data_IF_283957564800
#
_entry.id   IF_283957564800
#
_cell.length_a   1.000
_cell.length_b   1.000
_cell.length_c   1.000
_cell.angle_alpha   90.00
_cell.angle_beta   90.00
_cell.angle_gamma   90.00
#
_symmetry.space_group_name_H-M   'P 1'
#
loop_
_entity.id
_entity.type
_entity.pdbx_description
1 polymer ?
#
# COMPACT_ATOMS: atom_id res chain seq x y z
N UNK A 1 16.37 -18.67 13.51
CA UNK A 1 15.68 -19.21 12.59
C UNK A 1 16.05 -18.05 11.44
N UNK A 2 16.46 -18.71 10.06
CA UNK A 2 16.65 -17.27 9.29
C UNK A 2 15.44 -16.95 8.58
N UNK A 3 14.68 -15.74 8.33
CA UNK A 3 13.92 -14.84 7.95
C UNK A 3 13.46 -15.52 6.84
N UNK A 4 12.36 -16.10 6.49
CA UNK A 4 11.87 -16.48 4.93
C UNK A 4 11.75 -15.33 3.61
N UNK A 5 11.41 -14.05 4.62
CA UNK A 5 11.58 -12.75 3.57
C UNK A 5 12.47 -12.14 3.66
N UNK A 6 13.72 -12.38 2.83
CA UNK A 6 14.80 -11.25 3.04
C UNK A 6 15.46 -11.02 1.73
N UNK A 7 15.99 -9.83 1.81
CA UNK A 7 16.58 -9.31 0.59
C UNK A 7 17.39 -10.33 -0.32
N UNK A 8 18.42 -10.90 0.27
CA UNK A 8 19.15 -12.44 -0.44
C UNK A 8 18.17 -13.31 -0.76
N UNK A 9 16.99 -13.42 -0.50
CA UNK A 9 16.17 -14.65 -1.37
C UNK A 9 14.93 -14.14 -2.11
N UNK A 10 14.93 -12.93 -2.08
CA UNK A 10 13.63 -11.82 -2.89
C UNK A 10 14.29 -11.16 -3.70
N UNK A 11 15.31 -10.86 -3.72
CA UNK A 11 16.13 -9.52 -4.68
C UNK A 11 15.89 -10.07 -6.13
N UNK A 12 15.98 -11.52 -6.86
CA UNK A 12 15.58 -11.83 -8.28
C UNK A 12 14.68 -11.59 -8.64
N UNK A 13 13.38 -12.13 -8.21
CA UNK A 13 12.26 -11.43 -8.55
C UNK A 13 11.77 -10.51 -8.33
N UNK A 14 12.54 -9.62 -7.23
CA UNK A 14 11.74 -8.40 -7.41
C UNK A 14 12.67 -7.49 -8.09
N UNK A 15 13.83 -7.82 -8.48
CA UNK A 15 14.25 -7.15 -9.59
C UNK A 15 13.31 -7.26 -11.28
N UNK A 16 12.16 -8.01 -11.36
CA UNK A 16 11.97 -8.28 -12.29
C UNK A 16 10.80 -7.83 -12.36
N UNK A 17 10.63 -7.08 -11.33
CA UNK A 17 9.05 -5.87 -11.65
C UNK A 17 9.50 -4.90 -12.24
N UNK A 18 10.82 -4.49 -12.13
CA UNK A 18 11.58 -3.30 -13.20
C UNK A 18 10.91 -2.96 -14.59
N UNK A 19 10.13 -2.03 -15.15
CA UNK A 19 9.38 -2.22 -16.29
C UNK A 19 8.09 -2.41 -16.12
N UNK A 20 7.63 -3.58 -15.10
CA UNK A 20 6.09 -4.10 -15.30
C UNK A 20 4.77 -2.79 -15.14
N UNK A 21 3.95 -3.12 -15.31
CA UNK A 21 2.88 -2.36 -14.85
C UNK A 21 3.20 -1.62 -13.24
N UNK A 22 3.21 -0.23 -13.19
CA UNK A 22 3.41 0.66 -11.87
C UNK A 22 4.29 0.60 -11.65
N UNK A 23 5.76 -0.41 -11.91
CA UNK A 23 7.00 -0.11 -11.73
C UNK A 23 8.19 0.50 -13.06
N UNK A 24 8.08 1.37 -13.02
CA UNK A 24 9.28 2.25 -14.17
C UNK A 24 10.43 1.35 -14.32
N UNK A 25 10.93 1.23 -15.63
CA UNK A 25 12.34 0.88 -15.51
C UNK A 25 13.46 1.96 -15.10
N UNK A 26 13.74 1.91 -13.89
CA UNK A 26 14.13 2.55 -13.00
C UNK A 26 15.08 1.56 -12.06
N UNK A 27 16.32 2.29 -11.45
CA UNK A 27 17.38 1.30 -10.32
C UNK A 27 16.69 1.49 -9.00
N UNK A 28 15.44 2.37 -9.00
CA UNK A 28 14.86 2.54 -7.12
C UNK A 28 13.28 1.82 -8.08
N UNK A 29 13.25 0.90 -7.07
CA UNK A 29 11.12 0.46 -7.03
C UNK A 29 10.88 1.87 -6.14
N UNK A 30 9.76 2.23 -6.47
CA UNK A 30 8.57 3.10 -5.78
C UNK A 30 7.66 2.21 -5.70
N UNK A 31 6.87 2.04 -3.91
CA UNK A 31 6.08 1.62 -3.70
C UNK A 31 5.11 2.13 -2.70
N UNK A 32 3.93 2.29 -2.44
CA UNK A 32 3.62 3.17 -1.05
C UNK A 32 4.43 4.32 -0.36
N UNK A 33 5.26 5.10 -1.74
CA UNK A 33 5.67 6.14 -0.75
C UNK A 33 7.20 5.81 -0.23
N UNK A 34 7.55 4.04 -0.29
CA UNK A 34 8.59 3.32 -0.22
C UNK A 34 9.63 3.23 -1.34
N UNK A 35 11.14 3.50 -1.19
CA UNK A 35 11.64 3.95 -2.17
C UNK A 35 12.80 2.85 -1.79
N UNK A 36 12.38 1.22 -2.81
CA UNK A 36 13.66 0.45 -2.63
C UNK A 36 14.24 0.60 -3.90
N UNK A 37 16.31 0.59 -3.38
CA UNK A 37 16.93 0.31 -4.43
C UNK A 37 17.75 -1.08 -4.54
N UNK A 38 17.58 -1.51 -5.90
CA UNK A 38 17.85 -3.00 -6.24
C UNK A 38 19.05 -3.18 -5.99
N UNK A 39 20.11 -2.58 -6.10
CA UNK A 39 21.80 -2.39 -5.60
C UNK A 39 21.85 -3.41 -4.19
N UNK A 40 21.16 -2.76 -3.36
CA UNK A 40 21.61 -3.32 -2.06
C UNK A 40 20.12 -3.92 -1.05
N UNK A 41 19.09 -3.31 -1.64
CA UNK A 41 17.94 -3.67 -1.50
C UNK A 41 17.28 -2.59 0.10
N UNK A 42 18.49 -1.62 0.25
CA UNK A 42 17.89 -0.12 1.29
C UNK A 42 16.55 0.27 0.85
N UNK A 43 15.82 0.54 2.11
CA UNK A 43 14.77 0.96 1.67
C UNK A 43 14.37 2.16 2.70
N UNK A 44 13.99 3.68 1.75
CA UNK A 44 13.82 4.85 2.21
C UNK A 44 12.69 5.35 2.11
N UNK A 45 11.77 5.35 3.34
CA UNK A 45 10.86 5.58 4.21
C UNK A 45 10.62 7.43 3.22
N UNK A 46 9.83 7.63 2.61
CA UNK A 46 9.96 9.03 1.60
C UNK A 46 8.76 9.59 2.53
N UNK A 47 8.08 9.47 3.56
CA UNK A 47 7.07 10.27 4.20
C UNK A 47 7.70 10.45 5.53
N UNK A 48 8.02 9.46 6.33
CA UNK A 48 9.21 9.73 7.21
C UNK A 48 10.67 10.16 6.93
N UNK A 49 10.68 10.15 5.85
CA UNK A 49 12.00 11.01 5.43
C UNK A 49 13.40 10.36 6.15
N UNK A 50 13.01 8.94 5.86
CA UNK A 50 14.47 7.96 6.86
C UNK A 50 14.96 6.53 5.97
N UNK A 51 15.90 6.19 6.28
CA UNK A 51 16.31 4.97 5.74
C UNK A 51 16.06 3.77 6.90
N UNK A 52 14.75 2.49 6.12
CA UNK A 52 14.68 1.43 6.99
C UNK A 52 15.41 0.49 7.58
N UNK A 53 16.17 0.54 9.20
CA UNK A 53 16.65 -0.33 9.28
C UNK A 53 16.93 -2.09 8.94
N UNK A 54 17.71 -2.69 8.62
CA UNK A 54 17.44 -4.05 7.92
C UNK A 54 16.83 -5.01 9.39
N UNK A 55 17.23 -4.45 10.51
CA UNK A 55 15.68 -5.40 11.36
C UNK A 55 14.97 -4.69 11.73
N UNK A 56 14.39 -3.82 10.89
CA UNK A 56 12.66 -3.20 10.91
C UNK A 56 11.35 -4.56 10.84
N UNK A 57 10.93 -4.50 11.39
CA UNK A 57 9.65 -5.50 11.63
C UNK A 57 8.91 -4.96 10.12
N UNK A 58 8.82 -4.28 9.43
CA UNK A 58 7.87 -4.32 8.11
C UNK A 58 8.63 -4.63 6.95
N UNK A 59 10.10 -4.88 7.13
CA UNK A 59 10.85 -5.14 5.65
C UNK A 59 10.06 -6.94 5.13
N UNK A 60 10.25 -7.68 5.93
CA UNK A 60 10.01 -9.01 5.56
C UNK A 60 8.71 -9.11 5.20
N UNK A 61 7.63 -8.00 5.71
CA UNK A 61 6.17 -8.18 4.76
C UNK A 61 6.61 -7.33 3.30
N UNK A 62 7.11 -6.83 3.17
CA UNK A 62 6.97 -5.66 2.00
C UNK A 62 8.27 -6.39 1.01
N UNK A 63 9.02 -7.15 1.43
CA UNK A 63 9.29 -8.03 0.65
C UNK A 63 8.55 -9.54 0.09
N UNK A 64 7.70 -10.01 0.66
CA UNK A 64 6.60 -10.86 0.79
C UNK A 64 5.58 -10.29 -0.14
N UNK A 65 5.37 -9.04 -0.22
CA UNK A 65 4.48 -8.36 -0.24
C UNK A 65 4.98 -7.95 -2.18
N UNK A 66 6.18 -7.53 -2.19
CA UNK A 66 6.83 -7.57 -3.56
C UNK A 66 7.40 -8.73 -4.29
N UNK A 67 7.63 -9.48 -3.45
CA UNK A 67 7.85 -11.05 -4.54
C UNK A 67 6.59 -11.61 -5.19
N UNK A 68 5.54 -11.19 -4.33
CA UNK A 68 4.28 -11.82 -5.01
C UNK A 68 4.02 -11.13 -5.81
N UNK A 69 3.81 -9.79 -5.84
CA UNK A 69 3.50 -8.91 -7.09
C UNK A 69 4.34 -9.53 -8.06
N UNK A 70 5.71 -9.70 -8.26
CA UNK A 70 6.25 -10.64 -9.17
C UNK A 70 6.26 -11.84 -9.70
N UNK A 71 5.73 -12.42 -8.40
CA UNK A 71 4.78 -13.94 -9.13
C UNK A 71 3.64 -14.02 -9.99
N UNK A 72 2.64 -12.69 -9.79
CA UNK A 72 1.51 -11.86 -10.31
C UNK A 72 1.67 -12.42 -11.97
N UNK A 73 0.87 -12.92 -12.37
CA UNK A 73 1.10 -13.18 -14.27
C UNK A 73 0.28 -11.69 -14.28
N UNK A 74 1.44 -11.16 -15.61
CA UNK A 74 1.04 -9.68 -16.42
C UNK A 74 -0.66 -9.20 -16.51
N UNK A 75 -1.34 -8.98 -15.85
CA UNK A 75 -3.02 -9.08 -16.87
C UNK A 75 -2.64 -7.26 -17.13
N UNK A 76 -3.31 -7.61 -18.78
CA UNK A 76 -3.40 -6.05 -19.49
C UNK A 76 -4.28 -5.13 -18.75
N UNK A 77 -4.45 -3.78 -19.33
CA UNK A 77 -5.46 -2.69 -18.46
C UNK A 77 -6.31 -2.80 -19.06
N UNK A 78 -7.72 -3.29 -18.40
CA UNK A 78 -8.97 -3.05 -19.02
C UNK A 78 -9.41 -1.88 -19.70
N UNK A 79 -8.70 -1.06 -18.59
CA UNK A 79 -9.74 0.48 -18.90
C UNK A 79 -11.26 0.32 -18.15
N UNK A 80 -11.78 -0.32 -17.92
CA UNK A 80 -12.58 -0.41 -16.97
C UNK A 80 -12.49 -0.16 -15.56
N UNK A 81 -13.31 1.13 -14.84
CA UNK A 81 -13.70 1.24 -13.83
C UNK A 81 -14.16 0.33 -12.93
N UNK A 82 -13.38 -0.61 -12.06
CA UNK A 82 -13.39 -1.40 -10.81
C UNK A 82 -14.05 -0.65 -9.54
N UNK A 83 -15.44 -0.73 -9.14
CA UNK A 83 -15.64 -0.31 -8.43
C UNK A 83 -15.13 -1.11 -6.85
N UNK A 84 -14.76 -0.69 -5.56
CA UNK A 84 -14.53 -1.04 -4.39
C UNK A 84 -15.39 -2.37 -4.26
N UNK A 85 -16.36 -2.62 -4.73
CA UNK A 85 -17.52 -4.20 -4.61
C UNK A 85 -17.01 -5.36 -5.90
N UNK A 86 -16.26 -4.53 -6.28
CA UNK A 86 -15.77 -5.77 -7.26
C UNK A 86 -14.39 -6.30 -6.65
N UNK A 87 -13.29 -6.09 -6.04
CA UNK A 87 -12.15 -6.15 -5.36
C UNK A 87 -12.44 -7.57 -4.38
N UNK A 88 -11.88 -8.47 -4.30
CA UNK A 88 -11.69 -9.34 -3.25
C UNK A 88 -11.67 -9.06 -1.79
N UNK A 89 -12.85 -8.71 -1.06
CA UNK A 89 -12.56 -8.47 0.40
C UNK A 89 -12.37 -6.79 0.34
N UNK A 90 -12.91 -6.36 -0.91
CA UNK A 90 -14.13 -4.53 -0.93
C UNK A 90 -15.24 -4.91 -0.20
N UNK A 91 -15.97 -6.06 -0.24
CA UNK A 91 -17.10 -5.57 0.52
C UNK A 91 -16.96 -5.74 1.95
N UNK A 92 -16.20 -5.86 2.97
CA UNK A 92 -15.68 -5.20 4.12
C UNK A 92 -15.50 -3.72 4.08
N UNK A 93 -15.23 -3.00 2.76
CA UNK A 93 -15.32 -1.88 2.99
C UNK A 93 -16.90 -0.79 3.49
N UNK A 94 -17.72 -1.22 3.24
CA UNK A 94 -19.15 -0.97 3.87
C UNK A 94 -19.13 -1.08 5.74
N UNK A 95 -18.27 -1.88 5.87
CA UNK A 95 -18.25 -2.07 7.30
C UNK A 95 -17.49 -0.62 7.87
N UNK A 96 -16.35 -0.13 6.88
CA UNK A 96 -15.49 1.14 7.21
C UNK A 96 -16.70 2.54 7.69
N UNK A 97 -17.64 1.69 6.34
CA UNK A 97 -18.45 3.21 5.61
C UNK A 97 -19.43 3.33 7.06
N UNK A 98 -20.29 1.92 7.08
CA UNK A 98 -21.27 2.33 8.59
C UNK A 98 -20.30 2.86 9.88
N UNK A 99 -19.29 2.20 10.01
CA UNK A 99 -18.61 2.98 11.19
C UNK A 99 -18.34 4.01 11.02
N UNK A 100 -17.87 4.80 10.13
CA UNK A 100 -17.63 6.43 9.82
C UNK A 100 -19.19 6.83 9.87
N UNK A 101 -20.32 6.41 9.64
CA UNK A 101 -21.55 7.05 9.76
C UNK A 101 -21.37 6.82 11.21
N UNK A 102 -21.80 6.00 12.05
CA UNK A 102 -21.69 5.74 13.41
C UNK A 102 -21.31 6.78 13.82
N UNK A 103 -19.72 6.84 13.88
CA UNK A 103 -19.00 7.84 14.51
C UNK A 103 -20.11 9.26 13.70
N UNK A 104 -20.09 9.65 13.02
CA UNK A 104 -20.68 11.10 12.27
C UNK A 104 -21.85 11.24 13.20
N UNK A 105 -22.94 9.95 13.19
CA UNK A 105 -23.78 10.40 14.08
C UNK A 105 -23.75 10.33 15.40
N UNK A 106 -23.59 9.66 16.17
CA UNK A 106 -23.33 9.88 17.43
C UNK A 106 -22.30 11.25 17.73
N UNK A 107 -21.75 12.68 16.99
CA UNK A 107 -21.14 12.96 17.53
C UNK A 107 -21.65 14.44 17.32
N UNK A 108 -22.25 14.50 15.78
CA UNK A 108 -23.40 15.44 14.92
C UNK A 108 -24.71 14.78 15.00
N UNK A 109 -25.25 13.73 15.44
CA UNK A 109 -26.64 13.33 15.31
C UNK A 109 -27.73 14.30 15.75
N UNK A 110 -27.68 15.05 16.77
CA UNK A 110 -28.45 15.34 17.72
C UNK A 110 -28.27 16.83 17.32
N UNK A 111 -27.18 17.65 17.10
CA UNK A 111 -26.90 19.14 16.06
C UNK A 111 -26.31 19.02 14.61
N UNK A 112 -27.26 18.48 13.72
CA UNK A 112 -26.70 18.44 12.60
C UNK A 112 -26.30 19.96 11.63
N UNK A 113 -26.18 20.96 12.28
CA UNK A 113 -25.87 22.36 11.96
C UNK A 113 -24.49 22.52 12.11
N UNK A 114 -24.09 21.65 13.32
CA UNK A 114 -22.48 21.88 14.14
C UNK A 114 -21.81 21.18 12.73
N UNK A 115 -21.93 20.02 12.31
CA UNK A 115 -21.57 19.25 11.20
C UNK A 115 -20.77 19.67 9.65
N UNK A 116 -21.92 20.68 9.21
CA UNK A 116 -22.22 21.45 8.37
C UNK A 116 -20.88 22.81 8.83
N UNK A 117 -20.85 23.39 9.54
CA UNK A 117 -20.21 24.38 10.66
C UNK A 117 -18.84 23.87 9.85
N UNK A 118 -18.38 22.28 11.02
CA UNK A 118 -17.40 22.16 10.87
C UNK A 118 -16.71 21.23 9.59
N UNK A 119 -17.57 21.03 9.02
CA UNK A 119 -17.07 21.10 7.43
C UNK A 119 -16.57 21.96 6.59
N UNK A 120 -16.89 23.12 6.73
CA UNK A 120 -16.54 24.61 6.11
C UNK A 120 -15.02 24.58 6.49
N UNK A 121 -14.23 24.27 7.22
CA UNK A 121 -12.88 24.59 8.00
C UNK A 121 -11.99 23.37 7.66
N UNK A 122 -12.23 22.23 7.23
CA UNK A 122 -11.57 21.34 6.42
C UNK A 122 -11.22 21.42 5.10
#
# INVERSE_FOLDING_TARGET
>A
MEELWNWKRCKAEIRSLKGRLGFPDKPVLRFLKLSLKFEDGSIYDELANHTLKQKHLTLPHLYCILSSYADAEPTPPTSNLISSKQLQGGQYCNVAVERARSSIQDVFGSVSKMLVKSAKVL
#
